data_IF_275394401567
#
_entry.id   IF_275394401567
#
_cell.length_a   1.000
_cell.length_b   1.000
_cell.length_c   1.000
_cell.angle_alpha   90.00
_cell.angle_beta   90.00
_cell.angle_gamma   90.00
#
_symmetry.space_group_name_H-M   'P 1'
#
loop_
_entity.id
_entity.type
_entity.pdbx_description
1 polymer ?
#
# COMPACT_ATOMS: atom_id res chain seq x y z
N UNK A 1 -19.61 3.01 -1.52
CA UNK A 1 -18.42 2.85 -1.46
C UNK A 1 -17.27 4.45 -2.18
N UNK A 2 -16.66 5.14 -1.26
CA UNK A 2 -16.27 5.95 -1.78
C UNK A 2 -14.66 5.71 -2.36
N UNK A 3 -14.18 5.70 -3.64
CA UNK A 3 -13.14 4.40 -4.80
C UNK A 3 -11.83 5.91 -4.67
N UNK A 4 -11.88 6.66 -3.29
CA UNK A 4 -10.99 7.99 -3.50
C UNK A 4 -9.48 7.47 -3.61
N UNK A 5 -9.07 6.43 -3.14
CA UNK A 5 -7.89 5.69 -3.17
C UNK A 5 -7.64 5.39 -4.79
N UNK A 6 -8.27 4.87 -5.56
CA UNK A 6 -7.79 4.29 -6.75
C UNK A 6 -7.78 5.58 -7.64
N UNK A 7 -8.64 6.58 -7.22
CA UNK A 7 -8.12 8.35 -8.05
C UNK A 7 -6.27 8.31 -7.94
N UNK A 8 -6.10 7.80 -7.14
CA UNK A 8 -4.51 7.86 -6.72
C UNK A 8 -3.84 7.83 -8.53
N UNK A 9 -3.81 6.70 -9.16
CA UNK A 9 -3.81 6.10 -9.71
C UNK A 9 -3.69 7.25 -11.05
N UNK A 10 -4.50 8.08 -10.97
CA UNK A 10 -4.34 9.08 -11.74
C UNK A 10 -3.77 10.32 -11.56
N UNK A 11 -3.40 10.33 -10.78
CA UNK A 11 -2.30 11.65 -9.87
C UNK A 11 -0.84 11.78 -10.74
N UNK A 12 -1.25 13.20 -11.59
CA UNK A 12 0.65 13.59 -12.30
C UNK A 12 1.27 14.23 -11.80
N UNK A 13 2.63 13.48 -12.11
CA UNK A 13 3.67 13.76 -11.62
C UNK A 13 4.05 12.89 -10.10
N UNK A 14 3.24 12.14 -9.10
CA UNK A 14 2.83 10.77 -8.81
C UNK A 14 4.15 9.66 -8.94
N UNK A 15 5.44 9.96 -8.54
CA UNK A 15 6.52 8.37 -8.61
C UNK A 15 5.95 7.47 -7.77
N UNK A 16 5.45 7.48 -6.85
CA UNK A 16 4.53 6.25 -5.58
C UNK A 16 4.37 6.89 -4.28
N UNK A 17 3.39 5.62 -4.23
CA UNK A 17 2.92 6.18 -2.82
C UNK A 17 2.94 5.19 -1.66
N UNK A 18 3.07 6.03 -0.19
CA UNK A 18 3.21 5.17 0.91
C UNK A 18 1.74 5.58 1.46
N UNK A 19 1.15 4.45 2.08
CA UNK A 19 0.07 4.20 3.24
C UNK A 19 0.60 4.12 3.95
N UNK A 20 0.51 4.71 5.14
CA UNK A 20 0.61 4.58 6.57
C UNK A 20 -0.61 4.03 7.66
N UNK A 21 -0.27 2.80 7.94
CA UNK A 21 -1.37 2.36 8.96
C UNK A 21 -1.33 2.52 10.41
N UNK A 22 -0.75 3.76 10.77
CA UNK A 22 -0.12 4.16 12.28
C UNK A 22 -1.17 3.82 12.95
N UNK A 23 -2.31 5.03 12.29
CA UNK A 23 -3.63 5.11 13.14
C UNK A 23 -4.93 4.14 13.12
N UNK A 24 -4.88 3.14 12.29
CA UNK A 24 -5.64 1.96 11.97
C UNK A 24 -5.65 0.63 12.94
N UNK A 25 -6.32 0.67 13.41
CA UNK A 25 -6.69 -1.07 14.69
C UNK A 25 -6.76 -1.78 13.56
N UNK A 26 -7.77 -1.86 12.54
CA UNK A 26 -8.44 -2.92 11.74
C UNK A 26 -8.79 -2.72 10.27
N UNK A 27 -8.52 -3.54 9.56
CA UNK A 27 -8.75 -3.25 8.52
C UNK A 27 -9.88 -4.81 8.16
N UNK A 28 -11.27 -3.93 7.57
CA UNK A 28 -11.91 -5.01 7.00
C UNK A 28 -11.38 -6.05 5.46
N UNK A 29 -11.89 -6.96 5.31
CA UNK A 29 -11.57 -7.48 3.79
C UNK A 29 -12.05 -7.13 2.86
N UNK A 30 -13.27 -6.44 3.27
CA UNK A 30 -13.27 -5.17 1.83
C UNK A 30 -12.18 -3.91 1.17
N UNK A 31 -11.39 -3.56 1.81
CA UNK A 31 -10.47 -3.26 1.89
C UNK A 31 -8.98 -3.62 0.60
N UNK A 32 -9.08 -5.48 0.96
CA UNK A 32 -7.77 -5.86 0.14
C UNK A 32 -8.45 -5.64 -1.29
N UNK A 33 -9.30 -5.60 -1.42
CA UNK A 33 -9.67 -5.21 -3.38
C UNK A 33 -9.14 -3.92 -3.58
N UNK A 34 -9.29 -3.06 -2.96
CA UNK A 34 -9.06 -1.88 -3.82
C UNK A 34 -7.69 -1.69 -3.39
N UNK A 35 -6.90 -2.13 -2.24
CA UNK A 35 -5.37 -1.96 -2.37
C UNK A 35 -4.70 -2.84 -3.44
N UNK A 36 -5.07 -4.53 -3.59
CA UNK A 36 -4.42 -4.88 -4.75
C UNK A 36 -4.79 -3.81 -6.56
N UNK A 37 -5.76 -3.37 -6.42
CA UNK A 37 -6.00 -2.60 -7.55
C UNK A 37 -5.55 -1.16 -7.79
N UNK A 38 -5.19 -0.89 -6.49
CA UNK A 38 -4.11 0.45 -6.31
C UNK A 38 -2.87 -0.10 -6.77
N UNK A 39 -1.97 -1.50 -6.56
CA UNK A 39 -0.64 -1.77 -6.39
C UNK A 39 -1.23 -2.09 -7.72
N UNK A 40 -1.64 -2.84 -8.62
CA UNK A 40 -1.74 -2.90 -10.03
C UNK A 40 -1.66 -1.53 -10.98
N UNK A 41 -2.43 -0.88 -10.88
CA UNK A 41 -2.81 0.84 -11.36
C UNK A 41 -0.96 1.49 -11.39
N UNK A 42 -0.71 1.12 -9.73
CA UNK A 42 0.74 1.87 -9.65
C UNK A 42 1.84 1.13 -10.54
N UNK A 43 1.35 0.10 -10.66
CA UNK A 43 2.52 -0.90 -11.65
C UNK A 43 2.74 -0.96 -13.01
N UNK A 44 1.25 -0.71 -13.59
CA UNK A 44 1.12 -0.57 -14.88
C UNK A 44 1.73 0.63 -15.46
N UNK A 45 1.65 1.84 -14.35
CA UNK A 45 2.22 2.97 -14.58
C UNK A 45 4.00 3.11 -14.19
N UNK A 46 4.37 1.78 -14.10
CA UNK A 46 5.92 1.98 -13.48
C UNK A 46 5.56 2.92 -12.29
N UNK A 47 4.91 2.98 -11.66
CA UNK A 47 5.37 3.38 -10.21
C UNK A 47 5.13 2.55 -8.73
N UNK A 48 5.28 2.16 -7.61
CA UNK A 48 5.75 1.57 -6.70
C UNK A 48 4.37 2.02 -5.47
N UNK A 49 3.98 1.17 -4.87
CA UNK A 49 3.15 1.15 -3.96
C UNK A 49 3.57 0.88 -2.93
N UNK A 50 3.81 1.12 -1.38
CA UNK A 50 4.51 0.46 0.27
C UNK A 50 3.26 1.24 1.13
N UNK A 51 3.03 -0.02 1.85
CA UNK A 51 2.54 -0.03 3.02
C UNK A 51 3.44 0.12 4.41
N UNK A 52 3.18 0.98 5.43
CA UNK A 52 4.02 1.21 6.81
C UNK A 52 2.90 1.17 7.63
N UNK A 53 4.23 1.39 9.07
CA UNK A 53 3.16 0.87 10.53
C UNK A 53 1.74 0.04 10.29
N UNK A 54 1.62 -1.24 9.51
CA UNK A 54 0.83 -2.10 9.89
C UNK A 54 1.07 -3.01 11.02
N UNK A 55 0.52 -3.00 12.25
CA UNK A 55 0.21 -3.29 13.65
C UNK A 55 0.22 -5.06 13.77
N UNK A 56 0.40 -5.77 14.39
CA UNK A 56 0.98 -7.16 14.12
C UNK A 56 -0.32 -7.53 14.19
N UNK A 57 -1.08 -7.62 14.67
CA UNK A 57 -2.87 -8.28 14.67
C UNK A 57 -3.17 -8.38 12.76
N UNK A 58 -2.86 -7.09 12.44
CA UNK A 58 -3.06 -6.84 10.86
C UNK A 58 -2.39 -7.79 9.77
N UNK A 59 -1.03 -7.01 10.27
CA UNK A 59 0.31 -8.18 9.30
C UNK A 59 -0.03 -9.48 9.26
N UNK A 60 -0.62 -10.50 10.73
CA UNK A 60 -1.07 -12.22 10.40
C UNK A 60 -2.00 -12.20 9.20
N UNK A 61 -3.06 -11.28 9.19
CA UNK A 61 -4.13 -11.41 8.53
C UNK A 61 -3.76 -11.00 7.08
N UNK A 62 -2.43 -10.02 6.71
CA UNK A 62 -2.03 -9.95 5.09
C UNK A 62 -1.10 -10.86 4.74
N UNK A 63 -0.74 -11.33 5.65
CA UNK A 63 0.48 -13.23 5.44
C UNK A 63 -0.58 -13.97 5.15
N UNK A 64 -1.56 -14.04 5.76
CA UNK A 64 -2.72 -15.63 5.39
C UNK A 64 -2.93 -15.12 3.85
N UNK A 65 -2.83 -13.81 3.70
CA UNK A 65 -4.00 -13.31 2.24
C UNK A 65 -2.80 -13.33 1.17
N UNK A 66 -1.52 -13.76 1.90
CA UNK A 66 -0.31 -13.17 0.94
C UNK A 66 -0.27 -11.65 0.06
N UNK A 67 -1.05 -10.55 0.73
CA UNK A 67 -1.02 -9.47 0.47
C UNK A 67 0.45 -8.81 0.57
N UNK A 68 1.64 -8.80 1.28
CA UNK A 68 2.84 -9.07 1.30
C UNK A 68 3.68 -9.23 0.39
N UNK A 69 3.28 -10.29 -0.27
CA UNK A 69 4.19 -10.75 -2.08
C UNK A 69 3.25 -9.87 -2.88
N UNK A 70 2.06 -9.21 -2.86
CA UNK A 70 2.11 -8.25 -4.04
C UNK A 70 2.14 -6.55 -3.57
N UNK A 71 2.57 -6.31 -2.00
CA UNK A 71 2.68 -4.50 -1.90
C UNK A 71 3.77 -4.81 -0.65
N UNK A 72 4.99 -4.24 -1.18
CA UNK A 72 5.59 -3.98 0.33
C UNK A 72 4.97 -3.18 1.54
N UNK A 73 5.67 -4.16 2.09
CA UNK A 73 5.07 -3.59 3.82
C UNK A 73 6.40 -3.62 5.02
N UNK A 74 6.61 -1.99 4.93
CA UNK A 74 7.36 -1.75 5.80
C UNK A 74 7.23 -1.79 7.35
N UNK A 75 8.07 -1.44 8.24
CA UNK A 75 7.53 -1.23 9.86
C UNK A 75 7.37 0.50 10.07
N UNK A 76 8.02 1.15 9.60
CA UNK A 76 7.55 2.59 9.28
C UNK A 76 7.30 3.50 8.16
N UNK A 77 7.10 4.58 8.43
CA UNK A 77 7.13 5.75 7.37
C UNK A 77 8.88 5.76 6.59
N UNK A 78 9.55 5.76 7.36
CA UNK A 78 11.31 5.70 7.47
C UNK A 78 12.00 5.36 5.84
N UNK A 79 11.27 4.03 6.44
CA UNK A 79 11.89 2.64 5.85
C UNK A 79 10.71 2.63 4.19
N UNK A 80 9.33 2.87 4.59
CA UNK A 80 8.69 2.88 3.24
C UNK A 80 9.03 3.87 2.38
N UNK A 81 9.44 5.07 2.86
CA UNK A 81 10.19 6.48 1.89
C UNK A 81 11.69 5.78 1.48
N UNK A 82 12.38 5.20 1.84
CA UNK A 82 13.89 4.44 1.38
C UNK A 82 13.39 3.18 0.43
N UNK A 83 12.18 2.91 0.19
CA UNK A 83 11.79 1.09 -0.68
C UNK A 83 11.40 2.32 -1.52
N UNK A 84 10.30 3.46 -1.31
CA UNK A 84 9.95 4.39 -2.95
C UNK A 84 11.64 4.89 -3.53
N UNK A 85 12.49 5.75 -2.80
CA UNK A 85 13.48 6.00 -3.29
C UNK A 85 14.32 5.23 -4.34
N UNK A 86 14.57 3.59 -3.77
CA UNK A 86 15.56 2.84 -4.78
C UNK A 86 14.90 2.20 -5.89
N UNK A 87 13.60 2.41 -5.94
CA UNK A 87 12.93 2.31 -7.31
C UNK A 87 13.15 3.14 -8.44
N UNK A 88 13.91 4.62 -7.97
CA UNK A 88 14.18 5.59 -8.98
C UNK A 88 15.38 5.31 -9.93
#
# INVERSE_FOLDING_TARGET
MRAWLLDLIHEPNCRGVLITFKEVGFMSTAMLGPLVTLERGMRLSNRKLVLSNVEEGMRKVMEITRLERVIPIRDNEEQGLEELKRAS
#
